data_IF_741450884915
#
_entry.id   IF_741450884915
#
_cell.length_a   1.000
_cell.length_b   1.000
_cell.length_c   1.000
_cell.angle_alpha   90.00
_cell.angle_beta   90.00
_cell.angle_gamma   90.00
#
_symmetry.space_group_name_H-M   'P 1'
#
loop_
_entity.id
_entity.type
_entity.pdbx_description
1 polymer ?
#
# COMPACT_ATOMS: atom_id res chain seq x y z
N UNK A 1 -4.55 25.47 1.56
CA UNK A 1 -4.03 25.18 3.32
C UNK A 1 -2.91 24.19 3.21
N UNK A 2 -1.82 23.46 3.38
CA UNK A 2 -0.76 21.92 3.36
C UNK A 2 -1.88 20.89 3.86
N UNK A 3 -2.20 20.09 2.99
CA UNK A 3 -2.72 18.83 3.06
C UNK A 3 -2.79 18.14 4.20
N UNK A 4 -1.66 18.13 4.77
CA UNK A 4 -0.88 17.40 5.63
C UNK A 4 -1.30 17.64 6.93
N UNK A 5 -1.80 19.50 7.38
CA UNK A 5 -2.56 19.60 8.26
C UNK A 5 -4.12 19.47 8.30
N UNK A 6 -4.65 18.81 7.32
CA UNK A 6 -5.87 18.51 7.75
C UNK A 6 -6.32 17.10 8.44
N UNK A 7 -7.08 17.70 9.20
CA UNK A 7 -7.54 16.48 10.79
C UNK A 7 -8.55 15.39 10.40
N UNK A 8 -9.38 16.56 9.35
CA UNK A 8 -10.80 15.75 8.73
C UNK A 8 -10.66 16.21 7.07
N UNK A 9 -11.52 15.23 6.61
CA UNK A 9 -11.91 15.37 5.22
C UNK A 9 -13.24 14.89 4.64
N UNK A 10 -13.73 15.27 3.78
CA UNK A 10 -15.45 14.81 2.87
C UNK A 10 -14.87 14.42 1.28
N UNK A 11 -14.98 13.70 1.10
CA UNK A 11 -14.88 13.29 -0.14
C UNK A 11 -15.44 14.28 -1.48
N UNK A 12 -15.37 14.61 -2.40
CA UNK A 12 -16.18 14.99 -3.48
C UNK A 12 -15.63 14.43 -4.52
N UNK A 13 -17.20 14.46 -5.80
CA UNK A 13 -16.80 13.96 -7.00
C UNK A 13 -16.36 15.25 -7.73
N UNK A 14 -15.14 14.88 -8.54
CA UNK A 14 -14.43 15.39 -9.26
C UNK A 14 -14.51 15.87 -10.68
N UNK A 15 -15.54 17.03 -10.68
CA UNK A 15 -15.78 17.65 -12.14
C UNK A 15 -15.43 17.28 -13.55
N UNK A 16 -13.61 17.50 -13.30
CA UNK A 16 -13.22 16.81 -14.29
C UNK A 16 -12.90 15.31 -14.08
N UNK A 17 -13.42 14.49 -13.72
CA UNK A 17 -13.18 12.85 -13.83
C UNK A 17 -11.98 12.33 -12.85
N UNK A 18 -12.02 11.50 -12.81
CA UNK A 18 -10.63 10.74 -11.98
C UNK A 18 -9.17 10.41 -12.56
N UNK A 19 -9.22 10.50 -14.10
CA UNK A 19 -8.43 10.83 -14.96
C UNK A 19 -7.32 12.04 -15.01
N UNK A 20 -7.76 12.86 -14.59
CA UNK A 20 -7.70 14.46 -14.35
C UNK A 20 -6.87 14.34 -12.83
N UNK A 21 -7.68 14.20 -11.62
CA UNK A 21 -6.85 13.89 -10.35
C UNK A 21 -5.63 12.98 -10.70
N UNK A 22 -5.30 11.95 -11.48
CA UNK A 22 -4.56 10.90 -11.07
C UNK A 22 -3.21 11.93 -11.80
N UNK A 23 -3.66 12.71 -12.92
CA UNK A 23 -2.11 13.50 -13.60
C UNK A 23 -1.55 14.44 -12.88
N UNK A 24 -2.90 14.77 -11.70
CA UNK A 24 -2.30 15.86 -10.67
C UNK A 24 -1.72 15.03 -9.94
N UNK A 25 -2.17 14.21 -9.32
CA UNK A 25 -1.20 13.11 -8.22
C UNK A 25 0.14 12.62 -8.82
N UNK A 26 0.30 12.38 -9.94
CA UNK A 26 1.91 11.76 -10.56
C UNK A 26 2.39 12.85 -11.25
N UNK A 27 1.73 13.92 -11.23
CA UNK A 27 2.58 15.68 -12.13
C UNK A 27 4.12 15.81 -11.37
N UNK A 28 5.22 15.87 -12.03
CA UNK A 28 6.34 16.61 -11.23
C UNK A 28 6.36 17.58 -10.24
N UNK A 29 5.03 18.12 -10.87
CA UNK A 29 4.43 19.53 -9.95
C UNK A 29 4.05 19.19 -8.82
N UNK A 30 3.29 17.88 -8.24
CA UNK A 30 2.89 17.68 -7.02
C UNK A 30 4.31 17.60 -6.14
N UNK A 31 3.66 18.09 -5.08
CA UNK A 31 4.85 18.69 -3.85
C UNK A 31 4.88 17.31 -2.92
N UNK A 32 5.80 16.43 -3.49
CA UNK A 32 6.20 14.99 -2.54
C UNK A 32 7.80 14.91 -2.15
N UNK A 33 7.29 15.74 -0.76
CA UNK A 33 8.61 15.76 0.06
C UNK A 33 9.35 14.24 0.30
N UNK A 34 8.10 13.05 0.23
CA UNK A 34 8.48 12.02 0.72
C UNK A 34 7.92 11.00 0.03
N UNK A 35 7.97 9.78 0.20
CA UNK A 35 7.53 8.25 -1.43
C UNK A 35 6.23 8.24 -0.28
N UNK A 36 5.68 8.85 0.24
CA UNK A 36 4.45 7.96 1.70
C UNK A 36 3.14 8.46 1.04
N UNK A 37 3.46 8.82 -0.16
CA UNK A 37 1.84 9.24 -0.82
C UNK A 37 1.78 8.29 -2.08
N UNK A 38 2.57 7.49 -2.71
CA UNK A 38 3.03 6.42 -3.55
C UNK A 38 1.84 4.95 -2.62
N UNK A 39 2.99 4.60 -1.44
CA UNK A 39 2.84 3.97 -1.03
C UNK A 39 1.35 3.61 -0.23
N UNK A 40 0.87 4.95 0.48
CA UNK A 40 -0.50 5.36 0.87
C UNK A 40 -1.17 4.94 -0.39
N UNK A 41 -0.79 5.27 -1.82
CA UNK A 41 -2.68 5.08 -2.90
C UNK A 41 -2.19 3.36 -3.23
N UNK A 42 -0.56 2.87 -3.22
CA UNK A 42 -0.58 1.48 -3.40
C UNK A 42 -1.13 0.63 -2.49
N UNK A 43 -1.46 1.09 -1.10
CA UNK A 43 -2.30 0.42 0.17
C UNK A 43 -3.44 0.31 -0.41
N UNK A 44 -3.97 1.69 -0.25
CA UNK A 44 -5.40 1.67 -0.48
C UNK A 44 -6.06 1.01 -1.88
N UNK A 45 -5.23 1.09 -3.18
CA UNK A 45 -5.72 0.72 -4.46
C UNK A 45 -5.83 -1.27 -4.14
N UNK A 46 -4.59 -1.76 -3.29
CA UNK A 46 -4.40 -3.09 -2.92
C UNK A 46 -5.94 -3.62 -2.35
N UNK A 47 -6.37 -2.76 -1.37
CA UNK A 47 -7.50 -3.23 -0.18
C UNK A 47 -8.96 -2.55 -0.60
N UNK A 48 -8.89 -1.87 -2.13
CA UNK A 48 -10.00 -1.19 -2.49
C UNK A 48 -11.46 -2.89 -2.34
N UNK A 49 -11.32 -3.87 -2.55
CA UNK A 49 -12.11 -4.73 -2.57
C UNK A 49 -12.62 -5.36 -1.42
N UNK A 50 -11.71 -4.98 -0.46
CA UNK A 50 -11.95 -5.11 0.99
C UNK A 50 -12.57 -4.41 1.67
N UNK A 51 -13.26 -3.26 1.42
CA UNK A 51 -14.28 -2.16 1.97
C UNK A 51 -15.25 -3.05 2.17
N UNK A 52 -16.17 -2.45 3.67
CA UNK A 52 -17.38 -3.23 3.65
C UNK A 52 -18.57 -2.38 2.89
N UNK A 53 -19.94 -2.53 2.83
CA UNK A 53 -20.95 -2.49 2.45
C UNK A 53 -20.86 -0.57 2.55
N UNK A 54 -20.64 0.01 3.13
CA UNK A 54 -20.27 1.57 3.61
C UNK A 54 -19.24 2.05 2.97
N UNK A 55 -18.46 1.50 2.15
CA UNK A 55 -16.99 1.65 1.50
C UNK A 55 -16.00 1.99 2.91
N UNK A 56 -15.66 1.73 3.63
CA UNK A 56 -15.26 1.77 4.66
C UNK A 56 -13.74 0.72 4.58
N UNK A 57 -12.77 1.36 4.65
CA UNK A 57 -11.49 0.44 4.72
C UNK A 57 -10.51 0.67 5.75
N UNK A 58 -10.46 -0.39 7.12
CA UNK A 58 -9.53 -0.02 7.77
C UNK A 58 -8.49 0.45 8.15
N UNK A 59 -8.16 1.85 8.65
CA UNK A 59 -6.79 2.24 8.41
C UNK A 59 -5.68 1.20 9.16
N UNK A 60 -5.79 -0.03 10.04
CA UNK A 60 -5.23 -1.09 10.06
C UNK A 60 -4.52 -1.58 8.84
N UNK A 61 -5.54 -2.51 7.98
CA UNK A 61 -5.16 -2.78 7.21
C UNK A 61 -4.22 -2.01 6.01
N UNK A 62 -4.66 -0.58 5.81
CA UNK A 62 -3.87 0.02 5.11
C UNK A 62 -2.50 0.48 5.53
N UNK A 63 -2.79 0.59 6.34
CA UNK A 63 -0.92 1.19 7.77
C UNK A 63 -0.77 -0.42 7.79
N UNK A 64 -0.80 -1.63 7.68
CA UNK A 64 0.06 -2.88 7.68
C UNK A 64 0.71 -3.05 6.04
N UNK A 65 0.13 -2.80 5.19
CA UNK A 65 0.63 -2.67 3.77
C UNK A 65 1.77 -1.68 3.97
N UNK A 66 1.28 -0.42 4.46
CA UNK A 66 2.17 0.47 4.55
C UNK A 66 3.54 0.05 5.18
N UNK A 67 3.19 -0.11 6.52
CA UNK A 67 4.43 -0.89 7.05
C UNK A 67 5.34 -1.93 6.67
N UNK A 68 4.62 -2.77 5.60
CA UNK A 68 5.52 -3.87 4.83
C UNK A 68 6.11 -3.44 3.86
N UNK A 69 5.82 -2.32 2.90
CA UNK A 69 6.16 -1.75 2.09
C UNK A 69 7.80 -1.23 2.03
N UNK A 70 7.37 -0.31 3.46
CA UNK A 70 8.51 0.67 3.89
C UNK A 70 9.70 -0.34 4.65
N UNK A 71 9.17 -1.44 5.46
CA UNK A 71 9.97 -2.43 5.65
C UNK A 71 11.20 -2.82 5.08
N UNK A 72 10.66 -3.21 3.82
CA UNK A 72 10.97 -4.22 2.58
C UNK A 72 11.99 -3.14 2.05
N UNK A 73 11.59 -1.70 1.58
CA UNK A 73 12.04 -0.96 0.79
C UNK A 73 13.48 -0.15 1.82
N UNK A 74 12.73 0.49 2.59
CA UNK A 74 13.83 0.95 3.61
C UNK A 74 14.84 0.81 4.62
N UNK A 75 14.23 -0.69 5.47
CA UNK A 75 15.01 -1.72 5.94
C UNK A 75 15.89 -2.72 5.41
N UNK A 76 15.29 -3.79 4.40
CA UNK A 76 16.23 -4.31 3.62
C UNK A 76 16.47 -4.25 2.47
N UNK A 77 16.10 -3.68 1.71
CA UNK A 77 16.86 -2.78 0.85
C UNK A 77 17.64 -1.51 0.83
N UNK A 78 17.67 -0.40 2.64
CA UNK A 78 18.67 0.29 3.03
C UNK A 78 17.69 1.67 2.09
N UNK A 79 17.13 1.80 1.43
CA UNK A 79 16.55 2.55 0.50
C UNK A 79 16.02 4.04 1.00
N UNK A 80 16.77 5.48 0.94
CA UNK A 80 16.31 6.28 1.42
C UNK A 80 14.99 6.57 0.76
N UNK A 81 13.99 6.79 1.22
CA UNK A 81 12.08 7.51 0.83
C UNK A 81 12.33 9.07 0.99
N UNK A 82 13.36 9.58 1.30
CA UNK A 82 13.48 11.09 1.10
C UNK A 82 14.82 11.73 0.48
N UNK A 83 14.82 12.66 -0.82
CA UNK A 83 15.73 13.16 -1.51
C UNK A 83 16.83 14.21 -0.64
N UNK A 84 16.59 14.29 0.69
CA UNK A 84 17.15 14.90 1.29
C UNK A 84 18.48 14.30 2.51
N UNK A 85 18.09 13.00 2.35
CA UNK A 85 18.77 11.67 3.00
C UNK A 85 18.22 12.12 4.13
N UNK A 86 17.58 12.74 4.94
CA UNK A 86 17.16 13.02 5.98
C UNK A 86 16.70 11.74 6.87
N UNK A 87 16.36 11.04 7.78
CA UNK A 87 15.58 10.17 8.49
C UNK A 87 14.13 10.43 8.69
N UNK A 88 13.36 10.01 7.95
CA UNK A 88 11.60 9.84 8.21
C UNK A 88 11.49 9.38 9.53
N UNK A 89 10.44 9.79 10.10
CA UNK A 89 9.46 9.55 11.11
C UNK A 89 9.05 8.22 11.28
N UNK A 90 8.39 7.70 10.18
CA UNK A 90 8.15 6.14 10.06
C UNK A 90 9.57 5.88 9.88
N UNK A 91 11.00 5.87 9.33
CA UNK A 91 12.04 5.19 9.02
C UNK A 91 12.34 4.64 10.19
N UNK A 92 12.32 5.65 11.30
CA UNK A 92 12.69 5.68 12.74
C UNK A 92 12.03 4.86 13.64
N UNK A 93 10.82 5.08 13.36
CA UNK A 93 10.12 3.80 13.92
C UNK A 93 10.37 2.27 13.69
N UNK A 94 10.65 2.14 12.33
CA UNK A 94 10.99 0.75 11.47
C UNK A 94 12.69 0.58 12.51
N UNK A 95 12.81 1.44 12.51
CA UNK A 95 15.02 1.37 12.70
C UNK A 95 15.36 1.05 14.18
N UNK A 96 13.61 2.16 15.24
CA UNK A 96 13.84 1.95 16.68
C UNK A 96 13.12 0.31 17.07
N UNK A 97 12.02 -0.10 16.12
CA UNK A 97 11.54 -1.75 16.20
C UNK A 97 12.60 -2.45 16.25
N UNK A 98 13.59 -2.71 14.54
CA UNK A 98 14.25 -3.12 14.73
C UNK A 98 15.42 -3.73 15.79
N UNK A 99 15.83 -2.36 16.52
CA UNK A 99 16.87 -2.19 17.25
C UNK A 99 16.40 -2.84 18.49
N UNK A 100 15.53 -2.60 18.80
CA UNK A 100 14.75 -2.90 20.35
C UNK A 100 14.43 -4.72 20.30
N UNK A 101 13.98 -4.99 19.58
CA UNK A 101 14.15 -6.51 18.96
C UNK A 101 14.76 -7.64 18.16
N UNK A 102 16.50 -6.67 18.55
CA UNK A 102 17.62 -7.15 17.50
C UNK A 102 17.12 -8.09 16.21
N UNK A 103 16.92 -7.72 15.08
CA UNK A 103 15.59 -7.99 14.25
C UNK A 103 17.11 -8.15 13.13
N UNK A 104 17.69 -8.63 12.40
CA UNK A 104 18.25 -8.60 11.24
C UNK A 104 17.55 -8.65 10.02
N UNK A 105 18.45 -7.58 9.20
CA UNK A 105 18.19 -6.94 8.17
C UNK A 105 17.03 -7.05 6.81
N UNK A 106 17.61 -8.40 6.88
CA UNK A 106 16.83 -9.14 5.70
C UNK A 106 15.39 -10.42 6.21
N UNK A 107 15.09 -9.95 7.73
CA UNK A 107 14.46 -10.40 8.39
C UNK A 107 12.91 -10.13 6.99
N UNK A 108 11.84 -10.90 6.46
CA UNK A 108 11.06 -10.56 5.88
C UNK A 108 9.41 -9.93 7.23
N UNK A 109 9.04 -8.84 6.87
CA UNK A 109 8.25 -8.34 7.17
C UNK A 109 6.97 -9.20 8.42
N UNK A 110 6.44 -10.22 7.56
CA UNK A 110 5.51 -11.18 8.18
C UNK A 110 6.24 -11.52 9.48
N UNK A 111 7.62 -12.27 9.64
CA UNK A 111 8.54 -13.02 9.95
C UNK A 111 8.65 -11.93 11.33
N UNK A 112 8.54 -10.97 11.59
CA UNK A 112 9.05 -9.63 12.52
C UNK A 112 8.59 -9.85 14.00
N UNK A 113 8.86 -9.98 15.37
CA UNK A 113 8.33 -10.08 16.36
C UNK A 113 7.41 -8.81 16.57
N UNK A 114 6.65 -8.52 17.29
CA UNK A 114 5.41 -7.99 17.52
C UNK A 114 5.18 -7.10 16.60
N UNK A 115 5.04 -7.31 15.78
CA UNK A 115 4.64 -6.78 14.10
C UNK A 115 3.36 -5.95 14.21
N UNK A 116 2.27 -5.56 15.36
CA UNK A 116 1.43 -5.25 15.71
C UNK A 116 1.89 -3.77 16.05
N UNK A 117 3.15 -3.89 17.50
CA UNK A 117 3.42 -2.97 17.71
C UNK A 117 3.85 -1.73 16.64
N UNK A 118 4.52 -2.16 15.54
CA UNK A 118 5.09 -0.82 14.60
C UNK A 118 3.94 -0.57 13.87
N UNK A 119 3.14 -1.62 13.60
CA UNK A 119 2.20 -1.60 12.57
C UNK A 119 1.33 0.04 13.06
N UNK A 120 0.83 0.00 14.71
CA UNK A 120 0.22 0.77 14.90
C UNK A 120 0.92 2.34 15.36
N UNK A 121 2.70 2.11 15.60
CA UNK A 121 3.11 3.32 15.55
C UNK A 121 3.49 3.89 13.70
N UNK A 122 3.53 3.54 12.95
CA UNK A 122 3.33 3.68 11.57
C UNK A 122 2.06 4.48 11.64
N UNK A 123 0.78 3.89 11.79
CA UNK A 123 -0.51 4.01 11.75
C UNK A 123 -0.78 5.74 12.68
N UNK A 124 -0.48 5.89 13.35
CA UNK A 124 -0.19 7.05 14.68
C UNK A 124 0.44 7.93 13.77
N UNK A 125 1.97 8.06 13.08
CA UNK A 125 2.29 8.77 12.27
C UNK A 125 1.74 9.27 11.08
N UNK A 126 1.63 8.49 10.26
CA UNK A 126 0.54 7.88 9.06
C UNK A 126 -0.62 8.94 8.57
N UNK A 127 -1.59 8.67 9.77
CA UNK A 127 -2.14 9.39 10.29
C UNK A 127 -2.04 10.84 10.34
N UNK A 128 -1.32 11.84 10.87
CA UNK A 128 -1.03 12.89 11.40
C UNK A 128 -0.25 13.48 9.92
N UNK A 129 0.23 12.90 8.61
CA UNK A 129 1.02 13.68 7.94
C UNK A 129 0.48 12.77 6.68
N UNK A 130 0.23 11.55 6.03
CA UNK A 130 0.42 10.83 4.64
C UNK A 130 -1.24 11.37 4.74
N UNK A 131 -2.68 10.98 5.64
CA UNK A 131 -4.01 10.61 5.01
C UNK A 131 -3.93 12.11 4.42
N UNK A 132 -4.15 13.18 5.25
CA UNK A 132 -4.26 14.77 4.86
C UNK A 132 -3.76 15.19 3.49
N UNK A 133 -2.58 14.79 2.95
CA UNK A 133 -1.35 15.14 2.29
C UNK A 133 -2.27 14.37 1.23
N UNK A 134 -2.35 13.26 1.08
CA UNK A 134 -3.15 12.44 -0.48
C UNK A 134 -4.29 12.91 -1.04
N UNK A 135 -5.31 13.28 0.60
CA UNK A 135 -6.25 13.79 0.57
C UNK A 135 -6.23 15.29 0.00
N UNK A 136 -5.25 15.92 0.20
CA UNK A 136 -5.50 17.53 -0.83
C UNK A 136 -4.79 17.23 -2.35
N UNK A 137 -3.48 15.89 -2.28
CA UNK A 137 -3.06 16.16 -4.00
C UNK A 137 -4.27 15.42 -4.65
N UNK A 138 -5.16 14.83 -3.91
CA UNK A 138 -6.40 14.59 -4.94
C UNK A 138 -7.74 15.46 -5.13
N UNK A 139 -7.79 16.70 -4.55
CA UNK A 139 -8.56 17.68 -4.20
C UNK A 139 -10.15 17.08 -3.34
N UNK A 140 -9.61 16.32 -2.17
CA UNK A 140 -10.70 15.18 -2.02
C UNK A 140 -11.08 14.16 -2.29
N UNK A 141 -11.16 14.01 -3.75
CA UNK A 141 -11.87 13.02 -4.55
C UNK A 141 -11.82 11.70 -4.41
N UNK A 142 -10.34 11.01 -3.57
CA UNK A 142 -10.25 9.51 -3.12
C UNK A 142 -11.41 9.09 -2.25
N UNK A 143 -11.20 9.93 -0.97
CA UNK A 143 -11.86 9.25 0.47
C UNK A 143 -12.41 10.13 1.11
N UNK A 144 -13.11 10.15 2.01
CA UNK A 144 -13.68 10.78 3.33
C UNK A 144 -12.41 10.54 4.47
N UNK A 145 -12.08 10.96 5.79
CA UNK A 145 -10.73 10.40 6.70
C UNK A 145 -11.84 11.64 7.75
N UNK A 146 -11.67 11.38 9.19
CA UNK A 146 -11.49 11.58 10.40
C UNK A 146 -10.52 11.62 11.47
N UNK A 147 -9.97 12.41 12.08
CA UNK A 147 -9.29 11.82 13.08
C UNK A 147 -9.68 11.60 14.45
N UNK A 148 -11.09 10.68 14.17
CA UNK A 148 -11.77 10.16 15.27
C UNK A 148 -12.47 8.69 14.59
N UNK A 149 -12.01 8.83 13.38
CA UNK A 149 -12.39 7.55 12.60
C UNK A 149 -11.33 6.36 12.83
N UNK A 150 -11.63 5.14 12.73
CA UNK A 150 -10.80 3.74 12.65
C UNK A 150 -10.52 3.22 10.98
N UNK A 151 -10.94 4.17 10.15
CA UNK A 151 -11.25 4.08 9.14
C UNK A 151 -11.12 4.85 7.74
N UNK A 152 -10.74 5.02 6.61
CA UNK A 152 -11.21 5.72 5.62
C UNK A 152 -12.56 5.30 4.93
N UNK A 153 -13.22 6.57 4.47
CA UNK A 153 -14.55 6.16 3.67
C UNK A 153 -13.98 6.01 1.80
N UNK A 154 -13.89 5.16 1.03
CA UNK A 154 -13.60 5.59 -0.27
C UNK A 154 -15.20 6.53 -0.83
N UNK A 155 -14.34 7.27 -1.32
CA UNK A 155 -15.90 8.11 -2.91
C UNK A 155 -16.15 7.00 -3.61
N UNK A 156 -17.35 6.87 -3.53
CA UNK A 156 -18.76 5.45 -4.47
C UNK A 156 -17.90 5.81 -5.74
N UNK A 157 -17.83 7.27 -6.52
CA UNK A 157 -17.52 7.52 -8.07
C UNK A 157 -15.73 6.73 -7.93
N UNK A 158 -15.13 7.19 -7.23
CA UNK A 158 -13.65 6.64 -6.84
C UNK A 158 -13.61 5.14 -6.91
N UNK A 159 -14.42 4.79 -6.43
CA UNK A 159 -14.20 3.40 -5.80
C UNK A 159 -14.93 2.43 -7.17
N UNK A 160 -15.75 3.18 -7.74
CA UNK A 160 -16.20 2.14 -9.20
C UNK A 160 -15.16 2.66 -10.18
N UNK A 161 -14.86 3.46 -10.24
CA UNK A 161 -13.77 4.14 -11.54
C UNK A 161 -12.13 3.17 -10.77
N UNK A 162 -12.40 2.48 -9.63
CA UNK A 162 -11.16 2.13 -9.53
C UNK A 162 -11.15 0.74 -9.78
N UNK A 163 -12.13 0.25 -9.56
CA UNK A 163 -12.57 -1.31 -10.04
C UNK A 163 -12.04 -1.37 -11.52
N UNK A 164 -12.38 -0.88 -12.36
CA UNK A 164 -12.29 -0.93 -13.75
C UNK A 164 -10.74 -0.57 -14.12
N UNK A 165 -10.28 0.89 -13.50
CA UNK A 165 -9.09 1.46 -13.75
C UNK A 165 -7.23 0.86 -12.84
N UNK A 166 -8.24 -0.15 -11.74
CA UNK A 166 -7.14 -0.49 -10.88
C UNK A 166 -5.65 -0.30 -11.03
N UNK A 167 -5.63 -1.60 -11.98
CA UNK A 167 -4.50 -1.88 -12.60
C UNK A 167 -2.90 -0.69 -13.14
N UNK A 168 -3.84 -0.25 -14.30
CA UNK A 168 -3.32 1.18 -14.70
C UNK A 168 -2.77 1.98 -13.68
N UNK A 169 -3.65 2.73 -12.49
CA UNK A 169 -3.36 3.22 -11.75
C UNK A 169 -2.14 2.57 -10.80
N UNK A 170 -2.02 1.67 -10.40
CA UNK A 170 -1.00 0.77 -10.01
C UNK A 170 0.47 0.99 -10.69
N UNK A 171 -0.10 0.83 -11.79
CA UNK A 171 1.60 0.64 -12.99
C UNK A 171 1.81 2.28 -12.78
N UNK A 172 0.76 2.91 -12.97
CA UNK A 172 1.34 4.38 -13.17
C UNK A 172 2.27 5.18 -11.39
N UNK A 173 1.53 4.27 -10.92
CA UNK A 173 2.09 4.74 -9.22
C UNK A 173 3.48 4.27 -8.90
N UNK A 174 3.63 3.02 -9.42
CA UNK A 174 4.96 2.04 -9.10
C UNK A 174 6.08 3.02 -10.22
N UNK A 175 5.66 3.17 -11.25
CA UNK A 175 6.67 3.77 -11.98
C UNK A 175 7.27 5.34 -11.76
N UNK A 176 5.98 6.01 -11.40
CA UNK A 176 6.14 7.23 -10.57
C UNK A 176 7.21 7.54 -9.51
N UNK A 177 6.58 6.10 -8.54
CA UNK A 177 7.43 6.08 -7.13
C UNK A 177 8.78 5.62 -7.40
N UNK A 178 9.25 4.54 -8.00
CA UNK A 178 10.24 4.40 -8.61
C UNK A 178 11.28 5.33 -9.16
N UNK A 179 10.88 6.47 -10.36
CA UNK A 179 11.56 7.11 -10.61
C UNK A 179 12.02 8.49 -9.09
N UNK A 180 10.99 8.56 -8.49
CA UNK A 180 10.96 8.85 -7.13
C UNK A 180 12.32 8.46 -5.98
N UNK A 181 12.54 7.10 -5.99
CA UNK A 181 13.22 6.52 -5.10
C UNK A 181 14.58 6.93 -6.10
N UNK A 182 14.49 6.80 -7.52
CA UNK A 182 16.33 6.83 -8.08
C UNK A 182 16.57 8.22 -7.87
N UNK A 183 15.80 9.32 -7.96
CA UNK A 183 16.15 10.57 -7.88
C UNK A 183 16.73 10.78 -6.37
N UNK A 184 16.09 9.90 -5.36
CA UNK A 184 16.78 9.76 -3.43
C UNK A 184 17.50 9.42 -3.51
N UNK A 185 17.89 8.57 -4.38
CA UNK A 185 18.91 6.98 -3.91
C UNK A 185 20.13 7.12 -5.00
N UNK A 186 20.55 8.09 -5.60
CA UNK A 186 21.46 7.96 -6.80
C UNK A 186 22.50 7.25 -6.75
N UNK A 187 22.95 6.44 -7.85
CA UNK A 187 24.06 4.91 -7.68
C UNK A 187 23.29 4.17 -7.03
N UNK A 188 21.45 3.59 -6.93
CA UNK A 188 20.96 2.58 -6.63
C UNK A 188 20.41 1.97 -7.99
N UNK A 189 20.97 0.99 -8.15
CA UNK A 189 20.04 0.27 -9.68
C UNK A 189 18.88 -0.43 -9.21
N UNK A 190 18.30 -1.27 -10.01
CA UNK A 190 16.92 -2.26 -9.83
C UNK A 190 15.94 -1.53 -9.04
N UNK A 191 15.65 -0.52 -8.53
CA UNK A 191 14.39 -0.23 -7.95
C UNK A 191 13.51 -0.31 -8.14
N UNK A 192 13.17 -0.48 -9.86
CA UNK A 192 12.28 -1.09 -10.27
C UNK A 192 11.26 -2.38 -9.59
N UNK A 193 12.47 -3.13 -9.50
CA UNK A 193 12.64 -4.91 -8.92
C UNK A 193 12.12 -4.65 -7.55
N UNK A 194 13.11 -3.74 -6.78
CA UNK A 194 12.84 -3.87 -5.43
C UNK A 194 11.25 -3.47 -5.24
N UNK A 195 10.46 -2.61 -5.84
CA UNK A 195 9.28 -1.89 -6.28
C UNK A 195 8.19 -3.25 -6.10
N UNK A 196 8.50 -4.12 -7.11
CA UNK A 196 8.06 -4.98 -7.47
C UNK A 196 7.37 -5.85 -6.08
N UNK A 197 9.16 -6.23 -5.70
CA UNK A 197 9.26 -7.14 -4.43
C UNK A 197 8.25 -6.42 -3.10
N UNK A 198 8.53 -5.15 -3.26
CA UNK A 198 7.62 -4.37 -1.77
C UNK A 198 6.25 -4.47 -2.38
N UNK A 199 5.74 -4.36 -3.45
CA UNK A 199 3.94 -4.78 -3.63
C UNK A 199 3.62 -6.08 -4.05
N UNK A 200 4.67 -7.12 -3.82
CA UNK A 200 4.09 -8.43 -4.33
C UNK A 200 3.10 -8.51 -3.41
N UNK A 201 1.72 -9.05 -3.71
CA UNK A 201 0.55 -9.43 -2.49
C UNK A 201 0.86 -10.25 -2.43
N UNK A 202 0.43 -10.23 -1.16
CA UNK A 202 0.50 -10.73 0.08
C UNK A 202 0.53 -12.35 -0.01
N UNK A 203 1.86 -12.64 1.46
CA UNK A 203 2.35 -14.32 1.31
C UNK A 203 0.18 -14.93 1.85
N UNK A 204 -0.11 -15.54 0.88
CA UNK A 204 -1.53 -16.27 0.83
C UNK A 204 -1.48 -17.86 2.17
N UNK A 205 -0.16 -17.79 2.63
CA UNK A 205 -0.18 -18.49 3.25
C UNK A 205 -1.11 -18.54 5.00
N UNK A 206 -1.37 -17.16 5.14
CA UNK A 206 -2.23 -17.17 6.40
C UNK A 206 -3.68 -17.51 6.04
N UNK A 207 -3.83 -17.93 4.59
CA UNK A 207 -5.21 -18.67 4.40
C UNK A 207 -4.98 -20.17 4.20
N UNK A 208 -3.90 -20.65 4.41
CA UNK A 208 -3.87 -22.27 4.18
C UNK A 208 -4.21 -22.60 5.31
N UNK A 209 -4.65 -22.00 6.94
CA UNK A 209 -5.39 -23.13 7.60
C UNK A 209 -6.77 -22.98 7.44
N UNK A 210 -7.64 -21.54 6.48
CA UNK A 210 -8.67 -21.63 6.34
C UNK A 210 -8.92 -22.45 5.28
N UNK A 211 -8.13 -22.30 4.58
CA UNK A 211 -8.58 -23.08 3.32
C UNK A 211 -8.51 -24.91 3.62
N UNK A 212 -7.80 -25.21 4.78
CA UNK A 212 -7.54 -26.56 5.51
C UNK A 212 -9.17 -26.98 5.49
N UNK A 213 -9.62 -26.48 6.03
CA UNK A 213 -11.27 -26.37 6.63
C UNK A 213 -12.18 -27.23 5.63
N UNK A 214 -11.69 -26.40 4.29
CA UNK A 214 -12.52 -26.50 3.11
C UNK A 214 -12.40 -27.71 2.06
N UNK A 215 -11.26 -28.28 1.93
CA UNK A 215 -10.94 -29.16 0.98
C UNK A 215 -9.63 -29.61 1.29
N UNK A 216 -9.29 -31.18 1.24
CA UNK A 216 -8.76 -31.98 1.58
C UNK A 216 -7.36 -32.51 -0.08
N UNK A 217 -8.15 -31.85 -1.26
CA UNK A 217 -7.45 -32.30 -1.87
C UNK A 217 -6.83 -30.65 -2.92
N UNK A 218 -6.01 -31.15 -3.96
CA UNK A 218 -5.52 -29.76 -4.57
C UNK A 218 -6.53 -29.66 -5.35
N UNK A 219 -6.75 -28.46 -5.78
CA UNK A 219 -7.77 -27.69 -6.77
C UNK A 219 -7.67 -27.90 -8.22
N UNK A 220 -6.42 -27.48 -8.31
CA UNK A 220 -6.12 -27.85 -10.17
C UNK A 220 -6.35 -29.37 -10.52
N UNK A 221 -5.74 -30.15 -9.44
CA UNK A 221 -5.22 -31.74 -10.11
C UNK A 221 -5.92 -33.13 -9.16
N UNK A 222 -7.05 -32.38 -8.29
CA UNK A 222 -6.92 -33.43 -7.36
C UNK A 222 -6.42 -33.77 -6.38
N UNK A 223 -5.14 -34.32 -6.58
CA UNK A 223 -4.11 -34.94 -5.91
C UNK A 223 -4.32 -34.36 -4.19
N UNK A 224 -4.05 -35.87 -3.77
CA UNK A 224 -3.98 -35.62 -2.32
C UNK A 224 -2.81 -34.92 -1.31
N UNK A 225 -3.26 -34.27 -0.14
CA UNK A 225 -2.15 -33.61 0.13
C UNK A 225 -1.05 -34.16 0.54
N UNK A 226 0.27 -33.74 0.20
CA UNK A 226 1.64 -33.56 0.59
C UNK A 226 2.18 -32.67 1.47
N UNK A 227 2.64 -32.78 2.01
CA UNK A 227 3.35 -32.08 3.13
C UNK A 227 4.21 -30.04 2.50
N UNK A 228 3.71 -30.34 0.84
CA UNK A 228 4.67 -28.51 0.31
C UNK A 228 3.38 -28.51 -0.72
N UNK A 229 3.05 -27.68 -0.22
CA UNK A 229 1.67 -26.78 -0.91
C UNK A 229 1.63 -25.36 -0.73
N UNK A 230 1.34 -24.50 -2.02
CA UNK A 230 1.26 -23.64 -2.23
C UNK A 230 -0.24 -23.00 -2.06
N UNK A 231 -0.95 -21.57 -1.54
CA UNK A 231 -2.22 -21.01 -1.74
C UNK A 231 -1.77 -20.02 -2.89
N UNK A 232 -2.82 -20.42 -3.82
CA UNK A 232 -2.79 -19.58 -4.76
C UNK A 232 -3.82 -18.73 -5.23
N UNK A 233 -4.32 -17.89 -5.94
CA UNK A 233 -4.99 -17.17 -6.04
C UNK A 233 -6.02 -17.35 -7.13
N UNK A 234 -7.10 -18.08 -6.90
CA UNK A 234 -7.99 -19.42 -7.93
C UNK A 234 -8.02 -18.56 -9.54
N UNK A 235 -8.09 -17.22 -9.69
CA UNK A 235 -7.55 -17.01 -11.00
C UNK A 235 -6.12 -15.97 -11.09
N UNK A 236 -5.85 -17.09 -12.07
CA UNK A 236 -4.44 -16.66 -12.76
C UNK A 236 -4.46 -15.07 -13.33
N UNK A 237 -3.48 -14.29 -12.75
CA UNK A 237 -3.76 -12.88 -12.66
C UNK A 237 -3.47 -12.25 -14.66
N UNK A 238 -3.29 -12.90 -15.28
CA UNK A 238 -3.64 -12.94 -16.80
C UNK A 238 -4.99 -12.94 -17.19
N UNK A 239 -5.47 -14.06 -17.01
CA UNK A 239 -6.69 -14.31 -17.32
C UNK A 239 -7.97 -13.57 -16.94
N UNK A 240 -8.09 -12.85 -15.72
CA UNK A 240 -8.97 -12.05 -15.36
C UNK A 240 -9.40 -10.97 -16.54
N UNK A 241 -8.08 -10.62 -16.98
CA UNK A 241 -8.08 -9.15 -18.08
C UNK A 241 -8.48 -9.58 -19.45
N UNK A 242 -8.67 -10.85 -20.11
CA UNK A 242 -8.74 -11.18 -21.21
C UNK A 242 -10.58 -11.35 -21.92
N UNK A 243 -11.71 -11.52 -20.86
CA UNK A 243 -12.62 -11.89 -21.17
C UNK A 243 -13.60 -11.16 -20.13
N UNK A 244 -14.20 -10.42 -20.35
CA UNK A 244 -15.30 -9.87 -19.28
C UNK A 244 -15.78 -8.54 -19.96
N UNK A 245 -16.01 -8.58 -20.95
CA UNK A 245 -17.33 -7.67 -21.72
C UNK A 245 -16.16 -6.49 -22.42
#
# INVERSE_FOLDING_TARGET
MAGYILKNGIYQTPDSGFDRVFDLIFSPQSKTTTSYKFVLLSAILNNIFNADDQLRLPLRTIFHHFAEAFWNLSIRQGLSQIGSGRQTAIRKALEDHRDKYDIARDVAFENIPRKDEVVQQVLKKGRRYVLGALFGDSDGSLYSFSSDWDYIQLNPDFYDYARYHRLAIIDRNNYTWARYLEAANPGCGQILTYLDFANKRQNLSIYRSVLQEYRDTCFYCGASRTRTWEVDHFVPCPFVIANGL
#
